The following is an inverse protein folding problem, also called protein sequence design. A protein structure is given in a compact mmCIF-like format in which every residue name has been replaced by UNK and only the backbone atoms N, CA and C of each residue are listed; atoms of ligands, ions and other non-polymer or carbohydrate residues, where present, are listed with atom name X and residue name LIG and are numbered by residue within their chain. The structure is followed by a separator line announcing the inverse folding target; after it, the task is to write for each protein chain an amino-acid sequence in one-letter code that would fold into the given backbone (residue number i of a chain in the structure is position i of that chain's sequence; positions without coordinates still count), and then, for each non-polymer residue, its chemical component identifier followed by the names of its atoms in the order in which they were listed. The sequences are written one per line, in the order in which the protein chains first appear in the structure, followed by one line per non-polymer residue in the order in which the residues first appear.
data_IF_682955134902
#
_entry.id   IF_682955134902
#
_cell.length_a   1.000
_cell.length_b   1.000
_cell.length_c   1.000
_cell.angle_alpha   90.00
_cell.angle_beta   90.00
_cell.angle_gamma   90.00
#
_symmetry.space_group_name_H-M   'P 1'
#
loop_
_entity.id
_entity.type
_entity.pdbx_description
1 polymer ?
#
# COMPACT_ATOMS: atom_id res chain seq x y z
N UNK A 1 4.63 3.08 -13.30
CA UNK A 1 5.99 3.04 -13.11
C UNK A 1 5.39 3.52 -12.24
N UNK A 2 6.29 2.77 -10.89
CA UNK A 2 6.13 2.63 -9.74
C UNK A 2 7.52 3.39 -8.97
N UNK A 3 6.97 3.69 -8.32
CA UNK A 3 8.39 4.48 -7.12
C UNK A 3 8.31 4.25 -6.25
N UNK A 4 9.63 3.90 -5.36
CA UNK A 4 10.21 3.43 -4.44
C UNK A 4 11.01 4.03 -3.73
N UNK A 5 11.42 3.66 -2.25
CA UNK A 5 12.21 3.58 -0.96
C UNK A 5 12.64 2.62 -1.17
N UNK A 6 14.40 2.84 0.42
CA UNK A 6 14.55 1.48 0.85
C UNK A 6 13.88 0.93 1.69
N UNK A 7 12.66 2.02 1.82
CA UNK A 7 11.56 1.57 2.80
C UNK A 7 10.63 0.66 2.47
N UNK A 8 10.01 0.82 0.96
CA UNK A 8 9.09 0.44 0.38
C UNK A 8 8.52 1.85 -0.86
N UNK A 9 7.28 1.46 -0.81
CA UNK A 9 5.80 2.10 -1.86
C UNK A 9 6.18 3.88 -1.13
N UNK A 10 6.69 4.80 -2.68
CA UNK A 10 6.51 6.11 -2.05
C UNK A 10 4.97 6.48 -2.95
N UNK A 11 4.87 5.69 -4.43
CA UNK A 11 3.27 6.09 -4.93
C UNK A 11 4.00 5.92 -6.58
N UNK A 12 3.38 6.41 -7.32
CA UNK A 12 3.28 5.99 -8.76
C UNK A 12 3.94 7.34 -10.02
N UNK A 13 4.56 7.38 -10.50
CA UNK A 13 4.34 8.24 -11.39
C UNK A 13 3.09 8.77 -11.86
N UNK A 14 2.41 9.55 -12.37
CA UNK A 14 1.35 10.06 -13.05
C UNK A 14 1.49 10.59 -14.08
N UNK A 15 3.07 11.72 -14.37
CA UNK A 15 2.96 12.38 -15.54
C UNK A 15 4.62 12.12 -15.70
N UNK A 16 5.22 11.91 -17.11
CA UNK A 16 6.35 11.85 -17.17
C UNK A 16 6.72 13.00 -18.35
N UNK A 17 8.25 13.62 -18.26
CA UNK A 17 8.48 14.88 -19.12
C UNK A 17 9.66 14.33 -19.30
N UNK A 18 10.83 15.10 -20.21
CA UNK A 18 12.25 14.85 -20.34
C UNK A 18 13.06 14.41 -19.27
N UNK A 19 13.17 15.20 -18.74
CA UNK A 19 13.98 15.23 -17.35
C UNK A 19 13.04 15.17 -16.20
N UNK A 20 12.03 15.23 -15.86
CA UNK A 20 11.73 15.04 -14.65
C UNK A 20 10.32 14.65 -14.92
N UNK A 21 9.41 13.95 -13.59
CA UNK A 21 8.24 13.16 -13.66
C UNK A 21 6.86 13.54 -12.10
N UNK A 22 6.11 13.47 -11.96
CA UNK A 22 5.14 14.03 -11.22
C UNK A 22 4.81 12.54 -10.56
N UNK A 23 5.05 12.48 -8.90
CA UNK A 23 4.48 11.17 -8.72
C UNK A 23 2.90 11.52 -7.45
N UNK A 24 2.34 10.78 -8.13
CA UNK A 24 1.31 10.90 -6.98
C UNK A 24 1.68 9.63 -5.43
N UNK A 25 1.77 10.63 -4.72
CA UNK A 25 1.95 9.76 -3.46
C UNK A 25 1.04 8.90 -2.52
N UNK A 26 1.16 8.46 -1.73
CA UNK A 26 0.60 7.51 -0.90
C UNK A 26 -0.02 8.29 -0.14
N UNK A 27 0.21 10.02 0.06
CA UNK A 27 -0.21 10.88 0.78
C UNK A 27 -1.59 11.40 0.01
N UNK A 28 -1.87 10.98 -1.04
CA UNK A 28 -2.73 11.57 -2.12
C UNK A 28 -4.03 10.40 -1.62
N UNK A 29 -5.43 11.21 -0.80
CA UNK A 29 -6.77 9.96 -0.65
C UNK A 29 -6.80 9.53 -1.93
N UNK A 30 -6.61 9.56 -2.68
CA UNK A 30 -7.23 8.65 -4.29
C UNK A 30 -5.72 7.85 -4.31
N UNK A 31 -5.24 7.77 -3.95
CA UNK A 31 -4.38 6.06 -4.15
C UNK A 31 -4.31 5.50 -4.06
N UNK A 32 -4.22 4.25 -4.67
CA UNK A 32 -5.12 2.92 -4.37
C UNK A 32 -3.60 2.04 -4.25
N UNK A 33 -3.87 1.19 -3.10
CA UNK A 33 -2.80 -0.16 -3.75
C UNK A 33 -3.08 -1.66 -3.11
N UNK A 34 -3.39 -2.13 -3.74
CA UNK A 34 -3.72 -3.95 -4.18
C UNK A 34 -2.35 -4.61 -2.91
N UNK A 35 -2.93 -4.88 -1.79
CA UNK A 35 -1.90 -5.64 -0.82
C UNK A 35 -2.39 -6.57 -0.05
N UNK A 36 -1.48 -7.29 0.30
CA UNK A 36 -1.82 -8.62 1.37
C UNK A 36 -1.41 -8.68 2.67
N UNK A 37 -2.10 -8.62 3.87
CA UNK A 37 -1.23 -9.18 5.36
C UNK A 37 -0.02 -10.03 5.36
N UNK A 38 1.40 -9.51 5.94
CA UNK A 38 2.28 -10.86 5.74
C UNK A 38 2.11 -11.97 6.52
N UNK A 39 1.41 -11.52 7.51
CA UNK A 39 1.00 -13.05 8.44
C UNK A 39 -0.50 -13.88 8.14
N UNK A 40 -1.32 -13.41 8.23
CA UNK A 40 -2.51 -13.58 7.95
C UNK A 40 -3.02 -14.24 6.96
N UNK A 41 -2.41 -13.49 5.43
CA UNK A 41 -2.47 -13.35 3.98
C UNK A 41 -3.76 -13.38 3.75
N UNK A 42 -3.98 -12.44 4.55
CA UNK A 42 -5.83 -11.60 3.97
C UNK A 42 -5.53 -10.40 2.84
N UNK A 43 -5.83 -10.36 1.90
CA UNK A 43 -5.98 -9.12 0.71
C UNK A 43 -7.37 -7.90 0.86
N UNK A 44 -6.65 -7.13 0.78
CA UNK A 44 -7.45 -5.75 0.51
C UNK A 44 -6.99 -4.83 -0.28
N UNK A 45 -7.48 -3.55 -0.25
CA UNK A 45 -7.08 -2.40 -1.08
C UNK A 45 -6.64 -1.59 0.02
N UNK A 46 -5.41 -0.67 0.28
CA UNK A 46 -4.86 0.28 0.54
C UNK A 46 -5.54 1.37 0.42
N UNK A 47 -6.25 2.70 0.91
CA UNK A 47 -6.17 3.82 0.43
C UNK A 47 -4.96 4.80 1.17
N UNK A 48 -4.64 5.67 -0.26
CA UNK A 48 -3.83 6.18 0.61
C UNK A 48 -4.42 7.44 1.84
N UNK A 49 -3.49 8.41 2.28
CA UNK A 49 -3.81 9.33 3.25
C UNK A 49 -2.68 10.38 4.17
N UNK A 50 -2.60 11.59 4.37
CA UNK A 50 -1.59 12.39 4.34
C UNK A 50 -1.12 11.70 5.82
N UNK A 51 -2.23 11.08 6.87
CA UNK A 51 -1.63 11.07 8.31
C UNK A 51 -1.27 9.27 8.27
N UNK A 52 -2.18 8.73 7.68
CA UNK A 52 -2.11 7.17 7.64
C UNK A 52 -3.01 6.73 6.40
N UNK A 53 -2.83 5.26 5.97
CA UNK A 53 -3.34 4.51 5.29
C UNK A 53 -4.29 3.80 5.76
N UNK A 54 -5.23 3.51 4.89
CA UNK A 54 -6.46 2.91 5.51
C UNK A 54 -6.78 1.21 4.29
N UNK A 55 -6.49 0.37 4.56
CA UNK A 55 -7.06 -0.83 4.55
C UNK A 55 -8.23 -1.28 4.58
N UNK A 56 -9.17 -1.71 3.61
CA UNK A 56 -10.16 -2.29 3.42
C UNK A 56 -9.79 -3.60 3.24
N UNK A 57 -10.43 -5.38 4.24
CA UNK A 57 -9.32 -6.34 3.94
C UNK A 57 -10.96 -7.07 3.84
N UNK A 58 -10.53 -7.64 2.48
CA UNK A 58 -11.28 -8.97 2.49
C UNK A 58 -11.58 -10.14 3.11
N UNK A 59 -12.69 -10.59 3.72
CA UNK A 59 -13.38 -11.14 4.69
C UNK A 59 -12.87 -12.61 4.10
N UNK A 60 -12.35 -13.74 4.96
CA UNK A 60 -11.79 -14.76 4.75
C UNK A 60 -12.44 -15.45 6.03
N UNK A 61 -13.23 -16.85 5.65
CA UNK A 61 -13.73 -17.73 7.20
C UNK A 61 -12.69 -18.22 8.21
N UNK A 62 -12.80 -18.18 9.05
CA UNK A 62 -11.41 -18.18 10.04
C UNK A 62 -10.48 -17.86 9.76
N UNK A 63 -9.88 -16.43 9.29
CA UNK A 63 -8.60 -16.15 9.34
C UNK A 63 -9.23 -14.30 9.94
N UNK A 64 -8.27 -14.35 10.81
CA UNK A 64 -8.56 -12.05 11.52
C UNK A 64 -7.24 -11.88 11.10
N UNK A 65 -7.10 -10.70 11.50
CA UNK A 65 -6.18 -10.09 10.78
C UNK A 65 -5.91 -9.47 12.16
N UNK A 66 -3.95 -9.31 12.44
CA UNK A 66 -3.81 -8.64 13.73
C UNK A 66 -2.46 -7.48 13.60
N UNK A 67 -2.33 -6.82 14.80
CA UNK A 67 -1.69 -5.47 14.95
C UNK A 67 -0.13 -5.97 14.93
N UNK A 68 0.30 -4.72 13.54
CA UNK A 68 1.90 -5.59 13.59
C UNK A 68 2.35 -6.01 12.37
N UNK A 69 1.11 -6.84 11.35
CA UNK A 69 1.31 -6.92 10.21
C UNK A 69 1.68 -6.35 8.98
N UNK A 70 2.60 -6.68 8.63
CA UNK A 70 3.23 -5.91 7.25
C UNK A 70 2.03 -6.13 6.20
N UNK A 71 1.38 -5.04 5.43
CA UNK A 71 0.89 -4.92 4.10
C UNK A 71 1.48 -4.73 3.15
N UNK A 72 1.63 -5.66 2.55
CA UNK A 72 2.49 -5.71 1.08
C UNK A 72 1.75 -6.07 -0.37
N UNK A 73 2.43 -4.84 -1.07
CA UNK A 73 1.63 -5.22 -2.76
C UNK A 73 1.50 -6.85 -2.37
N UNK A 74 0.24 -6.78 -3.50
CA UNK A 74 0.15 -8.15 -4.06
C UNK A 74 0.54 -8.39 -5.52
N UNK A 75 0.36 -7.78 -6.34
CA UNK A 75 -0.05 -7.94 -7.60
C UNK A 75 -0.81 -7.20 -8.35
N UNK A 76 -1.85 -8.08 -7.93
CA UNK A 76 -3.25 -7.90 -8.10
C UNK A 76 -3.12 -6.51 -8.91
N UNK A 77 -4.17 -6.62 -10.36
CA UNK A 77 -4.48 -5.37 -11.29
C UNK A 77 -3.26 -4.98 -11.90
N UNK A 78 -2.06 -5.35 -11.53
CA UNK A 78 -0.83 -5.08 -12.07
C UNK A 78 -0.55 -2.94 -12.27
N UNK A 79 -1.15 -2.74 -11.15
CA UNK A 79 -0.49 -1.84 -10.45
C UNK A 79 0.24 -1.12 -9.97
N UNK A 80 1.32 -2.65 -8.81
CA UNK A 80 1.92 -3.04 -8.35
C UNK A 80 2.98 -3.70 -8.27
N UNK A 81 4.35 -4.05 -8.48
CA UNK A 81 5.30 -5.28 -8.36
C UNK A 81 4.71 -6.26 -7.06
N UNK A 82 4.43 -7.52 -7.20
CA UNK A 82 4.30 -7.94 -5.88
C UNK A 82 5.39 -8.22 -5.13
N UNK A 83 5.40 -7.18 -3.53
CA UNK A 83 6.21 -7.82 -2.52
C UNK A 83 7.16 -6.72 -2.46
N UNK A 84 6.70 -5.44 -2.66
CA UNK A 84 6.47 -3.96 -2.19
C UNK A 84 6.05 -3.72 -0.50
N UNK A 85 6.57 -3.00 0.27
CA UNK A 85 5.67 -3.02 1.50
C UNK A 85 5.32 -1.69 1.44
N UNK A 86 4.09 -1.53 2.02
CA UNK A 86 3.19 -0.15 1.87
C UNK A 86 3.15 0.26 3.43
N UNK A 87 3.02 -0.58 4.14
CA UNK A 87 2.65 -0.06 6.02
C UNK A 87 3.03 -0.93 6.64
N UNK A 88 2.70 -0.63 7.81
CA UNK A 88 2.67 -1.49 8.66
C UNK A 88 1.06 -1.68 9.80
N UNK A 89 0.02 -2.29 9.57
CA UNK A 89 -0.60 -2.38 10.69
C UNK A 89 -0.54 -1.64 12.32
N UNK A 90 -1.39 -0.58 12.68
CA UNK A 90 -1.36 0.02 14.30
C UNK A 90 -2.94 -0.35 14.70
N UNK A 91 -3.66 -0.13 13.55
CA UNK A 91 -5.01 -1.03 14.90
C UNK A 91 -5.91 -1.90 13.46
N UNK A 92 -6.71 -2.96 13.94
CA UNK A 92 -7.65 -3.10 13.00
C UNK A 92 -9.33 -3.16 13.63
N UNK A 93 -9.90 -2.26 12.86
CA UNK A 93 -11.41 -2.04 13.43
C UNK A 93 -12.32 -2.96 12.13
N UNK A 94 -13.35 -4.47 13.48
CA UNK A 94 -14.28 -4.78 12.98
C UNK A 94 -15.33 -3.92 12.96
N UNK A 95 -16.20 -4.59 11.80
CA UNK A 95 -17.00 -3.47 11.84
C UNK A 95 -18.61 -4.63 12.15
N UNK A 96 -19.04 -4.87 13.06
CA UNK A 96 -20.02 -6.36 13.65
C UNK A 96 -21.07 -6.24 13.22
N UNK A 97 -21.71 -5.01 12.12
CA UNK A 97 -22.72 -5.45 10.83
C UNK A 97 -22.01 -5.81 9.29
N UNK A 98 -20.87 -5.19 9.39
CA UNK A 98 -20.09 -5.29 8.13
C UNK A 98 -19.37 -6.67 7.86
N UNK A 99 -19.83 -7.79 6.84
CA UNK A 99 -19.06 -8.43 6.25
C UNK A 99 -17.26 -7.80 5.81
N UNK A 100 -17.10 -6.45 6.03
CA UNK A 100 -15.68 -6.43 5.88
C UNK A 100 -15.01 -5.70 7.44
N UNK A 101 -13.71 -6.04 7.05
CA UNK A 101 -13.07 -5.74 8.21
C UNK A 101 -11.75 -4.15 7.80
N UNK A 102 -11.41 -3.63 8.54
CA UNK A 102 -10.47 -2.48 7.84
C UNK A 102 -9.34 -2.53 8.92
N UNK A 103 -8.43 -1.83 8.38
CA UNK A 103 -7.06 -1.71 9.55
C UNK A 103 -5.96 -0.21 8.82
N UNK A 104 -5.59 0.60 10.01
CA UNK A 104 -4.88 1.47 9.78
C UNK A 104 -3.45 0.99 9.74
N UNK A 105 -2.86 1.57 9.09
CA UNK A 105 -1.20 1.26 8.46
C UNK A 105 -1.07 2.70 8.63
N UNK A 106 0.12 2.41 9.44
CA UNK A 106 1.57 3.29 9.45
C UNK A 106 2.37 3.21 7.88
N UNK A 107 2.52 4.31 8.01
CA UNK A 107 3.48 4.89 6.16
C UNK A 107 4.84 4.17 7.08
N UNK A 108 5.96 3.34 6.11
CA UNK A 108 7.28 3.53 6.12
C UNK A 108 7.92 4.28 5.50
N UNK A 109 7.18 5.20 4.21
CA UNK A 109 7.86 6.43 4.22
C UNK A 109 8.02 7.55 5.15
N UNK A 110 8.81 8.20 5.32
CA UNK A 110 8.51 9.71 5.75
C UNK A 110 9.08 10.51 4.52
N UNK A 111 7.61 11.70 3.42
CA UNK A 111 7.95 12.06 2.69
C UNK A 111 8.30 13.42 2.68
N UNK A 112 8.43 13.74 3.93
CA UNK A 112 9.16 15.43 4.25
C UNK A 112 10.91 15.38 4.09
N UNK A 113 11.27 13.76 3.98
CA UNK A 113 12.84 13.58 4.19
C UNK A 113 13.36 12.70 2.91
N UNK A 114 12.31 12.56 2.17
CA UNK A 114 12.86 11.75 0.95
C UNK A 114 13.43 12.31 -0.19
N UNK A 115 14.96 11.64 -0.32
CA UNK A 115 16.46 12.79 -0.64
C UNK A 115 16.40 11.37 -2.26
N UNK A 116 16.00 10.72 -2.33
CA UNK A 116 16.27 9.49 -3.38
C UNK A 116 15.36 8.43 -3.32
N UNK A 117 15.18 8.38 -4.58
CA UNK A 117 14.06 6.89 -4.94
C UNK A 117 14.26 6.49 -6.56
N UNK A 118 13.94 5.11 -6.18
CA UNK A 118 13.61 4.50 -7.48
C UNK A 118 12.61 4.43 -8.30
N UNK A 119 12.64 3.95 -9.76
CA UNK A 119 11.71 3.88 -10.90
C UNK A 119 11.86 2.50 -10.78
N UNK A 120 10.51 1.49 -10.54
CA UNK A 120 10.34 0.51 -11.05
C UNK A 120 9.89 0.52 -12.96
N UNK A 121 10.06 0.37 -14.04
CA UNK A 121 10.00 0.44 -15.20
C UNK A 121 8.85 -0.39 -15.63
N UNK A 122 9.13 -1.33 -15.51
CA UNK A 122 8.37 -2.59 -15.81
C UNK A 122 8.54 -3.70 -14.27
N UNK A 123 7.58 -4.41 -14.62
CA UNK A 123 7.10 -6.19 -13.98
C UNK A 123 6.50 -6.75 -14.13
N UNK A 124 6.44 -8.25 -14.00
CA UNK A 124 5.56 -9.10 -14.54
C UNK A 124 4.17 -8.60 -13.61
N UNK A 125 3.05 -9.18 -14.05
CA UNK A 125 1.83 -8.96 -13.05
C UNK A 125 2.01 -10.13 -12.94
N UNK A 126 1.26 -10.58 -11.41
CA UNK A 126 1.20 -11.74 -11.19
C UNK A 126 -0.56 -12.24 -10.67
#
# INVERSE_FOLDING_TARGET
MVVVSGAGVVGRVSEAGPHAAIVETLADPQSRVSAFLSRSALEGTVAGGPDALQMEINPRFGVTPADGEWAITSGVGGGYPRGLVVGLVTSVTHRDSATTSSARLMWVNDPSVLSVVMVIKDFMAS
#
